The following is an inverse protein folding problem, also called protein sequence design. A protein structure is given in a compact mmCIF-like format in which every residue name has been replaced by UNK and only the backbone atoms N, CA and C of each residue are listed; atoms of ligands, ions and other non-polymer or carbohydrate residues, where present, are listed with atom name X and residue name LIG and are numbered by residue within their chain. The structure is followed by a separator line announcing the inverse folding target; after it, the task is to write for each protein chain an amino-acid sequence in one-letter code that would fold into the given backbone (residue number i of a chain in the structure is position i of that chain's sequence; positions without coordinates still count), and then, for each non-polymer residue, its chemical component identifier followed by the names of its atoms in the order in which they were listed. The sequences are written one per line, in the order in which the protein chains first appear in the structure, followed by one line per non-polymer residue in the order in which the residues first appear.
data_IF_903866772879
#
_entry.id   IF_903866772879
#
_cell.length_a   1.000
_cell.length_b   1.000
_cell.length_c   1.000
_cell.angle_alpha   90.00
_cell.angle_beta   90.00
_cell.angle_gamma   90.00
#
_symmetry.space_group_name_H-M   'P 1'
#
loop_
_entity.id
_entity.type
_entity.pdbx_description
1 polymer ?
#
# COMPACT_ATOMS: atom_id res chain seq x y z
N UNK A 1 4.22 0.08 -6.47
CA UNK A 1 5.03 -0.14 -5.96
C UNK A 1 4.74 0.14 -4.34
N UNK A 2 5.00 -1.06 -3.51
CA UNK A 2 4.29 -0.76 -1.91
C UNK A 2 4.43 0.53 -1.45
N UNK A 3 5.78 0.77 -1.19
CA UNK A 3 6.96 1.46 -0.55
C UNK A 3 6.46 2.85 -1.28
N UNK A 4 5.86 3.06 -2.26
CA UNK A 4 5.75 4.28 -3.53
C UNK A 4 3.87 4.79 -2.79
N UNK A 5 3.44 3.62 -2.50
CA UNK A 5 2.01 3.88 -1.29
C UNK A 5 2.21 4.41 -0.40
N UNK A 6 2.85 3.87 0.52
CA UNK A 6 3.50 4.21 1.63
C UNK A 6 3.93 5.39 2.04
N UNK A 7 4.66 6.12 0.85
CA UNK A 7 4.83 7.10 0.70
C UNK A 7 3.81 8.56 0.42
N UNK A 8 2.68 8.12 -0.63
CA UNK A 8 1.94 8.86 -1.35
C UNK A 8 0.81 9.29 -0.35
N UNK A 9 0.62 8.25 0.03
CA UNK A 9 -0.55 8.07 1.02
C UNK A 9 -0.05 9.22 2.23
N UNK A 10 1.23 8.79 2.93
CA UNK A 10 1.46 10.13 3.83
C UNK A 10 1.89 11.26 3.66
N UNK A 11 2.11 11.56 2.29
CA UNK A 11 2.10 13.07 1.67
C UNK A 11 0.94 13.33 1.61
N UNK A 12 -0.23 12.90 0.93
CA UNK A 12 -1.40 13.48 0.61
C UNK A 12 -2.68 13.29 2.04
N UNK A 13 -2.12 12.69 3.19
CA UNK A 13 -2.53 12.79 4.42
C UNK A 13 -2.31 14.42 4.75
N UNK A 14 -0.92 14.46 5.34
CA UNK A 14 -0.12 15.79 5.55
C UNK A 14 -0.55 17.06 4.92
N UNK A 15 -0.36 16.80 3.57
CA UNK A 15 -1.31 18.06 2.55
C UNK A 15 -2.77 18.08 2.96
N UNK A 16 -3.38 17.05 3.35
CA UNK A 16 -4.74 17.31 3.54
C UNK A 16 -5.13 17.93 5.08
N UNK A 17 -4.22 17.34 5.65
CA UNK A 17 -4.28 18.37 7.39
C UNK A 17 -3.80 19.66 6.99
N UNK A 18 -2.94 19.94 6.45
CA UNK A 18 -2.38 21.51 6.21
C UNK A 18 -3.22 22.76 5.57
N UNK A 19 -3.70 22.07 4.99
CA UNK A 19 -5.04 23.00 3.66
C UNK A 19 -5.99 22.67 4.30
N UNK A 20 -6.68 21.74 5.11
CA UNK A 20 -7.95 21.69 5.82
C UNK A 20 -7.75 21.63 7.22
N UNK A 21 -7.35 21.08 7.85
CA UNK A 21 -7.39 21.31 9.38
C UNK A 21 -8.07 19.99 9.98
N UNK A 22 -8.02 19.61 10.88
CA UNK A 22 -9.24 18.12 11.33
C UNK A 22 -9.90 18.36 11.41
N UNK A 23 -11.03 18.00 10.69
CA UNK A 23 -12.62 18.00 10.67
C UNK A 23 -13.40 16.77 10.44
N UNK A 24 -14.49 16.85 10.59
CA UNK A 24 -15.43 15.33 10.68
C UNK A 24 -15.35 14.91 8.81
N UNK A 25 -15.07 15.80 8.58
CA UNK A 25 -14.84 15.24 6.83
C UNK A 25 -13.47 14.81 6.70
N UNK A 26 -12.68 15.36 6.91
CA UNK A 26 -10.93 15.29 6.86
C UNK A 26 -10.62 13.79 7.46
N UNK A 27 -11.40 13.64 9.10
CA UNK A 27 -10.87 12.20 9.51
C UNK A 27 -11.32 11.57 8.58
N UNK A 28 -12.49 11.55 7.60
CA UNK A 28 -13.08 10.27 6.83
C UNK A 28 -12.11 9.54 5.82
N UNK A 29 -11.27 10.59 5.18
CA UNK A 29 -10.22 10.63 4.30
C UNK A 29 -8.94 10.37 4.82
N UNK A 30 -8.76 10.83 5.98
CA UNK A 30 -7.19 10.79 6.63
C UNK A 30 -7.57 9.01 6.92
N UNK A 31 -8.69 8.06 7.78
CA UNK A 31 -8.75 6.95 7.69
C UNK A 31 -8.43 6.09 6.47
N UNK A 32 -9.35 6.47 5.22
CA UNK A 32 -9.19 5.87 4.39
C UNK A 32 -7.90 5.81 3.89
N UNK A 33 -6.61 6.87 3.74
CA UNK A 33 -5.75 6.70 3.52
C UNK A 33 -5.23 5.99 4.38
N UNK A 34 -5.24 5.99 5.67
CA UNK A 34 -4.38 4.99 7.23
C UNK A 34 -4.71 3.52 6.56
N UNK A 35 -5.90 3.49 6.20
CA UNK A 35 -5.97 2.08 5.95
C UNK A 35 -5.80 1.62 4.50
N UNK A 36 -5.29 3.05 3.81
CA UNK A 36 -4.13 2.15 2.36
C UNK A 36 -2.99 1.75 2.98
N UNK A 37 -2.42 2.62 3.82
CA UNK A 37 -1.04 2.55 4.27
C UNK A 37 -0.67 1.29 4.79
N UNK A 38 -2.14 1.21 5.21
CA UNK A 38 -2.07 -0.30 6.22
C UNK A 38 -1.88 -1.53 5.70
N UNK A 39 -2.65 -1.41 4.83
CA UNK A 39 -2.51 -2.44 4.04
C UNK A 39 -1.21 -2.69 2.99
N UNK A 40 -0.74 -1.35 2.06
CA UNK A 40 0.26 -1.77 1.65
C UNK A 40 1.34 -2.26 2.24
N UNK A 41 1.43 -1.96 3.81
CA UNK A 41 2.46 -2.24 4.64
C UNK A 41 2.54 -3.47 4.85
N UNK A 42 1.27 -4.48 5.41
CA UNK A 42 0.96 -5.85 4.86
C UNK A 42 1.30 -6.90 4.07
N UNK A 43 0.57 -6.15 2.80
CA UNK A 43 1.61 -6.90 1.54
C UNK A 43 3.17 -6.86 1.39
N UNK A 44 3.59 -5.94 1.64
CA UNK A 44 5.14 -5.70 1.74
C UNK A 44 6.00 -6.69 2.67
N UNK A 45 5.32 -6.33 3.94
CA UNK A 45 5.80 -7.62 5.07
C UNK A 45 5.41 -9.19 4.51
N UNK A 46 4.52 -9.22 3.96
CA UNK A 46 4.31 -10.76 3.63
C UNK A 46 5.35 -10.81 2.38
N UNK A 47 5.50 -9.97 1.62
CA UNK A 47 6.14 -10.64 0.45
C UNK A 47 7.83 -10.64 0.84
N UNK A 48 8.34 -9.79 1.71
CA UNK A 48 9.41 -9.97 2.57
C UNK A 48 9.77 -11.39 3.27
N UNK A 49 8.71 -11.34 4.19
CA UNK A 49 9.07 -12.79 4.72
C UNK A 49 8.49 -14.21 3.46
N UNK A 50 8.42 -14.10 2.49
CA UNK A 50 8.31 -15.09 1.53
C UNK A 50 9.61 -14.81 0.84
N UNK A 51 10.13 -13.63 0.47
CA UNK A 51 11.63 -13.63 -0.06
C UNK A 51 12.57 -14.41 0.54
N UNK A 52 12.43 -14.32 2.24
CA UNK A 52 13.65 -14.87 3.31
C UNK A 52 13.43 -16.09 3.12
N UNK A 53 11.93 -16.65 2.73
CA UNK A 53 11.89 -17.96 3.06
C UNK A 53 12.45 -18.77 1.95
N UNK A 54 11.71 -17.90 0.94
CA UNK A 54 12.98 -18.41 -0.32
C UNK A 54 14.80 -18.62 -0.91
N UNK A 55 15.10 -17.95 0.02
CA UNK A 55 16.48 -17.69 0.30
C UNK A 55 17.07 -18.27 1.19
N UNK A 56 16.76 -18.70 2.51
CA UNK A 56 16.38 -19.82 3.48
C UNK A 56 16.47 -21.43 2.56
N UNK A 57 15.49 -21.82 2.15
CA UNK A 57 15.16 -23.04 1.08
C UNK A 57 16.29 -23.30 -0.05
N UNK A 58 17.49 -22.45 -0.16
CA UNK A 58 18.55 -22.34 -1.40
C UNK A 58 19.08 -23.87 -1.07
N UNK A 59 19.54 -24.22 -2.11
CA UNK A 59 20.19 -24.02 -3.40
C UNK A 59 18.66 -24.41 -4.14
N UNK A 60 17.67 -24.76 -3.85
CA UNK A 60 16.07 -24.82 -4.67
C UNK A 60 14.86 -24.62 -3.80
N UNK A 61 14.34 -23.43 -4.11
CA UNK A 61 12.54 -23.57 -3.65
C UNK A 61 12.25 -24.23 -4.00
N UNK A 62 10.74 -24.60 -3.63
CA UNK A 62 9.78 -25.47 -3.78
C UNK A 62 9.18 -25.03 -4.84
N UNK A 63 7.94 -25.65 -5.50
CA UNK A 63 7.53 -25.03 -6.63
C UNK A 63 6.22 -24.25 -5.70
N UNK A 64 6.01 -25.17 -4.70
CA UNK A 64 4.90 -24.31 -3.76
C UNK A 64 4.77 -22.90 -3.13
N UNK A 65 6.41 -22.73 -2.87
CA UNK A 65 6.70 -21.83 -2.59
C UNK A 65 7.16 -20.71 -3.53
N UNK A 66 7.34 -21.32 -4.74
CA UNK A 66 7.28 -20.15 -6.08
C UNK A 66 5.94 -20.06 -6.32
N UNK A 67 5.37 -20.54 -6.33
CA UNK A 67 3.61 -20.23 -6.49
C UNK A 67 2.80 -19.37 -5.84
N UNK A 68 3.39 -18.95 -4.31
CA UNK A 68 3.08 -18.37 -3.43
C UNK A 68 3.33 -17.12 -3.83
N UNK A 69 4.61 -16.87 -4.15
CA UNK A 69 5.81 -15.79 -4.73
C UNK A 69 4.94 -15.06 -5.66
N UNK A 70 4.67 -15.81 -6.58
CA UNK A 70 3.48 -15.23 -8.29
C UNK A 70 1.95 -14.96 -7.48
N UNK A 71 1.54 -15.42 -6.64
CA UNK A 71 0.63 -14.77 -6.13
C UNK A 71 0.78 -13.13 -5.35
N UNK A 72 1.60 -13.31 -4.42
CA UNK A 72 1.80 -12.35 -3.54
C UNK A 72 2.09 -11.11 -4.08
N UNK A 73 2.82 -11.53 -5.81
CA UNK A 73 3.21 -10.26 -6.85
C UNK A 73 2.03 -9.95 -7.43
N UNK A 74 0.89 -10.56 -8.00
CA UNK A 74 -0.52 -10.43 -8.56
C UNK A 74 -1.23 -9.69 -7.51
N UNK A 75 -1.31 -9.96 -6.44
CA UNK A 75 -2.41 -9.68 -5.36
C UNK A 75 -1.95 -8.27 -4.57
N UNK A 76 -0.19 -7.73 -4.67
CA UNK A 76 0.34 -6.76 -4.74
C UNK A 76 0.02 -5.74 -5.26
N UNK A 77 -0.06 -6.31 -6.87
CA UNK A 77 -0.28 -5.47 -7.97
C UNK A 77 -1.32 -4.94 -8.05
N UNK A 78 -2.63 -5.50 -8.20
CA UNK A 78 -4.14 -5.38 -7.66
C UNK A 78 -4.31 -4.23 -6.32
N UNK A 79 -3.84 -4.39 -5.52
CA UNK A 79 -3.65 -3.47 -4.53
C UNK A 79 -3.00 -1.86 -5.14
N UNK A 80 -2.04 -2.38 -5.40
CA UNK A 80 -1.26 -1.22 -5.97
C UNK A 80 -2.18 -0.30 -6.77
N UNK A 81 -2.61 -0.76 -7.76
CA UNK A 81 -3.30 -0.29 -8.85
C UNK A 81 -4.87 0.68 -7.74
N UNK A 82 -5.36 -0.63 -7.25
CA UNK A 82 -6.77 -0.13 -6.16
C UNK A 82 -6.40 1.04 -5.12
N UNK A 83 -5.27 1.61 -4.53
CA UNK A 83 -4.59 2.38 -3.96
C UNK A 83 -4.46 3.16 -4.79
N UNK A 84 -3.71 3.15 -5.66
CA UNK A 84 -3.46 4.56 -6.55
C UNK A 84 -4.71 5.04 -6.70
N UNK A 85 -5.47 4.37 -7.70
CA UNK A 85 -6.84 5.17 -8.15
C UNK A 85 -7.70 5.74 -6.81
N UNK A 86 -7.64 5.11 -5.25
CA UNK A 86 -8.36 5.72 -4.54
C UNK A 86 -7.28 6.96 -3.66
N UNK A 87 -6.02 7.48 -4.13
CA UNK A 87 -5.35 8.15 -3.26
C UNK A 87 -5.35 9.45 -4.27
N UNK A 88 -5.88 9.25 -6.02
CA UNK A 88 -5.85 10.42 -6.70
C UNK A 88 -7.71 10.85 -6.84
N UNK A 89 -8.54 9.93 -6.04
CA UNK A 89 -9.93 10.36 -6.20
C UNK A 89 -9.96 11.53 -4.84
N UNK A 90 -9.13 10.79 -3.67
CA UNK A 90 -8.71 12.00 -2.48
C UNK A 90 -8.35 12.96 -3.02
N UNK A 91 -7.75 13.18 -3.65
CA UNK A 91 -6.64 14.39 -4.43
C UNK A 91 -7.68 15.55 -4.81
N UNK A 92 -8.55 14.30 -5.42
CA UNK A 92 -9.53 15.08 -6.50
C UNK A 92 -10.62 16.03 -5.54
N UNK A 93 -10.92 15.22 -4.85
CA UNK A 93 -12.35 15.26 -3.97
C UNK A 93 -11.96 16.98 -2.64
N UNK A 94 -10.37 17.04 -2.93
CA UNK A 94 -10.08 17.72 -1.95
C UNK A 94 -9.07 18.58 -2.56
N UNK A 95 -9.20 18.70 -3.76
CA UNK A 95 -8.67 19.63 -4.55
C UNK A 95 -7.05 20.03 -4.30
N UNK A 96 -6.26 19.00 -3.96
CA UNK A 96 -4.57 18.71 -3.55
C UNK A 96 -4.30 18.72 -4.94
N UNK A 97 -3.06 19.23 -5.06
CA UNK A 97 -1.81 18.70 -6.31
C UNK A 97 -1.52 17.40 -6.44
#
# INVERSE_FOLDING_TARGET
QLLSIIHKTTATAFMLLESYGETEQTIVSLNDLDNIRERANTYYSRFYTLLLRIADSQPIASNAMLELLDRSIEEAQANIAASEATIREEKRNWNLP
#
